data_IF_857036314816
#
_entry.id   IF_857036314816
#
_cell.length_a   1.000
_cell.length_b   1.000
_cell.length_c   1.000
_cell.angle_alpha   90.00
_cell.angle_beta   90.00
_cell.angle_gamma   90.00
#
_symmetry.space_group_name_H-M   'P 1'
#
loop_
_entity.id
_entity.type
_entity.pdbx_description
1 polymer ?
#
# COMPACT_ATOMS: atom_id res chain seq x y z
N UNK A 1 0.91 7.98 -26.04
CA UNK A 1 0.92 9.22 -25.17
C UNK A 1 1.85 9.86 -25.08
N UNK A 2 1.99 11.12 -25.27
CA UNK A 2 3.33 11.93 -25.36
C UNK A 2 4.19 12.42 -23.36
N UNK A 3 3.70 11.67 -22.81
CA UNK A 3 4.14 12.55 -21.46
C UNK A 3 3.69 14.24 -21.30
N UNK A 4 3.56 14.56 -21.92
CA UNK A 4 3.37 16.52 -21.96
C UNK A 4 2.27 16.81 -20.73
N UNK A 5 1.61 16.16 -20.28
CA UNK A 5 0.14 16.52 -19.20
C UNK A 5 0.60 16.92 -18.26
N UNK A 6 1.74 16.54 -17.36
CA UNK A 6 2.61 17.34 -15.86
C UNK A 6 3.72 17.15 -15.86
N UNK A 7 4.20 18.21 -14.77
CA UNK A 7 5.80 18.12 -14.49
C UNK A 7 6.65 16.77 -14.25
N UNK A 8 5.63 15.79 -13.54
CA UNK A 8 5.97 13.93 -13.51
C UNK A 8 6.42 13.69 -14.66
N UNK A 9 5.26 13.94 -15.62
CA UNK A 9 5.18 12.78 -16.92
C UNK A 9 6.19 13.69 -17.70
N UNK A 10 6.62 14.58 -17.97
CA UNK A 10 7.77 15.39 -18.65
C UNK A 10 8.78 14.22 -18.20
N UNK A 11 9.30 14.36 -16.91
CA UNK A 11 10.54 13.86 -16.68
C UNK A 11 10.76 12.11 -16.59
N UNK A 12 9.77 11.38 -16.12
CA UNK A 12 9.17 10.26 -16.41
C UNK A 12 8.22 9.93 -17.72
N UNK A 13 8.97 9.39 -18.58
CA UNK A 13 8.38 9.65 -19.94
C UNK A 13 7.18 8.23 -19.84
N UNK A 14 5.66 8.31 -19.96
CA UNK A 14 5.09 7.00 -19.91
C UNK A 14 5.96 5.86 -20.99
N UNK A 15 5.39 4.68 -20.57
CA UNK A 15 6.13 3.86 -21.28
C UNK A 15 4.86 2.73 -21.87
N UNK A 16 3.98 2.32 -21.09
CA UNK A 16 2.76 1.69 -21.29
C UNK A 16 1.37 1.98 -20.53
N UNK A 17 0.70 1.97 -21.39
CA UNK A 17 -0.86 2.29 -20.61
C UNK A 17 -1.64 1.03 -19.96
N UNK A 18 -1.76 0.76 -18.31
CA UNK A 18 -1.38 -0.55 -17.90
C UNK A 18 -3.43 -0.55 -17.94
N UNK A 19 -3.97 0.47 -17.79
CA UNK A 19 -5.31 0.28 -16.85
C UNK A 19 -5.79 1.73 -17.92
N UNK A 20 -6.76 1.77 -18.37
CA UNK A 20 -7.83 3.28 -18.32
C UNK A 20 -9.47 2.67 -17.03
N UNK A 21 -9.62 3.57 -16.65
CA UNK A 21 -10.84 3.48 -15.78
C UNK A 21 -11.62 4.58 -16.35
N UNK A 22 -13.02 4.28 -16.25
CA UNK A 22 -13.87 5.65 -16.38
C UNK A 22 -14.76 6.03 -15.95
N UNK A 23 -14.67 7.05 -14.84
CA UNK A 23 -15.63 7.60 -14.09
C UNK A 23 -17.10 7.64 -14.06
N UNK A 24 -17.45 7.30 -12.81
CA UNK A 24 -18.60 7.14 -12.71
C UNK A 24 -19.75 8.42 -12.76
N UNK A 25 -20.44 8.06 -13.77
CA UNK A 25 -21.32 9.51 -13.96
C UNK A 25 -22.20 10.16 -12.67
N UNK A 26 -22.22 11.25 -12.26
CA UNK A 26 -23.14 11.95 -11.59
C UNK A 26 -21.72 11.83 -10.26
N UNK A 27 -20.75 11.76 -10.19
CA UNK A 27 -19.47 11.68 -9.48
C UNK A 27 -18.82 12.87 -10.44
N UNK A 28 -18.21 13.47 -8.94
CA UNK A 28 -16.60 14.30 -9.45
C UNK A 28 -15.77 13.87 -10.05
N UNK A 29 -15.31 13.99 -11.17
CA UNK A 29 -14.36 13.17 -11.63
C UNK A 29 -12.80 13.04 -10.93
N UNK A 30 -12.27 14.30 -10.37
CA UNK A 30 -10.85 15.22 -9.99
C UNK A 30 -11.33 14.28 -8.54
N UNK A 31 -12.47 13.98 -7.64
CA UNK A 31 -12.41 13.34 -6.81
C UNK A 31 -12.27 11.38 -6.54
N UNK A 32 -12.90 11.23 -8.38
CA UNK A 32 -12.51 9.95 -8.45
C UNK A 32 -10.97 9.59 -9.21
N UNK A 33 -10.35 10.65 -9.25
CA UNK A 33 -8.79 10.36 -9.45
C UNK A 33 -7.90 10.79 -8.72
N UNK A 34 -8.35 11.60 -7.78
CA UNK A 34 -8.03 11.49 -6.26
C UNK A 34 -7.66 10.40 -5.58
N UNK A 35 -9.04 9.54 -5.98
CA UNK A 35 -9.13 8.46 -5.13
C UNK A 35 -8.42 7.27 -5.38
N UNK A 36 -8.33 7.16 -6.66
CA UNK A 36 -7.28 6.62 -7.46
C UNK A 36 -6.02 5.77 -7.44
N UNK A 37 -5.83 7.45 -7.27
CA UNK A 37 -4.31 8.04 -7.47
C UNK A 37 -3.39 7.37 -5.47
N UNK A 38 -4.57 7.86 -4.49
CA UNK A 38 -4.53 7.10 -3.26
C UNK A 38 -4.30 5.94 -3.11
N UNK A 39 -4.89 5.07 -4.13
CA UNK A 39 -5.39 3.83 -3.75
C UNK A 39 -3.85 3.22 -4.35
N UNK A 40 -3.13 3.53 -6.18
CA UNK A 40 -2.07 3.50 -6.05
C UNK A 40 -0.73 3.98 -5.33
N UNK A 41 -1.03 5.30 -4.59
CA UNK A 41 -0.05 5.64 -3.61
C UNK A 41 -0.01 4.96 -2.17
N UNK A 42 -0.94 3.77 -1.74
CA UNK A 42 -1.04 2.14 -0.92
C UNK A 42 -0.49 1.65 -1.24
N UNK A 43 -0.79 1.21 -2.71
CA UNK A 43 -0.06 0.06 -3.55
C UNK A 43 1.38 0.21 -3.56
N UNK A 44 1.82 1.05 -3.93
CA UNK A 44 3.19 1.38 -4.87
C UNK A 44 4.04 2.23 -3.71
N UNK A 45 3.84 2.83 -2.81
CA UNK A 45 4.22 4.08 -2.29
C UNK A 45 3.96 5.59 -2.77
N UNK A 46 3.59 6.51 -1.85
CA UNK A 46 3.40 8.21 -2.39
C UNK A 46 4.47 8.54 -3.25
N UNK A 47 5.70 8.23 -3.02
CA UNK A 47 6.99 9.26 -3.38
C UNK A 47 7.07 8.80 -5.37
N UNK A 48 6.34 7.64 -5.46
CA UNK A 48 6.27 6.75 -7.03
C UNK A 48 5.46 7.60 -7.87
N UNK A 49 4.03 7.77 -6.62
CA UNK A 49 2.78 8.06 -7.93
C UNK A 49 2.75 9.86 -7.85
N UNK A 50 2.30 9.97 -9.11
CA UNK A 50 1.60 11.66 -9.04
C UNK A 50 0.17 11.38 -10.60
N UNK A 51 -0.85 12.17 -10.04
CA UNK A 51 -1.71 12.40 -10.68
C UNK A 51 -3.37 13.10 -9.58
N UNK A 52 -4.10 13.40 -10.32
CA UNK A 52 -5.27 13.99 -9.51
C UNK A 52 -4.62 15.21 -9.31
N UNK A 53 -4.71 15.75 -8.03
CA UNK A 53 -4.34 16.91 -7.07
C UNK A 53 -2.70 17.07 -7.19
N UNK A 54 -2.19 15.92 -7.42
CA UNK A 54 -1.17 15.29 -6.55
C UNK A 54 0.23 15.31 -8.05
N UNK A 55 -0.19 16.91 -8.36
CA UNK A 55 1.07 16.92 -10.16
C UNK A 55 2.51 17.56 -9.82
N UNK A 56 2.69 17.68 -8.74
CA UNK A 56 4.25 18.18 -8.57
C UNK A 56 5.66 16.96 -9.03
N UNK A 57 6.81 17.46 -8.80
CA UNK A 57 7.47 16.61 -9.40
C UNK A 57 7.93 15.79 -7.83
N UNK A 58 7.80 17.28 -6.92
CA UNK A 58 8.18 16.45 -5.15
C UNK A 58 6.54 17.05 -4.76
N UNK A 59 6.29 16.52 -3.61
CA UNK A 59 5.44 16.86 -3.02
C UNK A 59 6.02 17.57 -1.75
N UNK A 60 5.12 18.64 -1.29
CA UNK A 60 5.37 19.64 0.11
C UNK A 60 5.48 18.48 0.85
N UNK A 61 6.03 19.23 1.92
CA UNK A 61 6.22 18.71 3.57
C UNK A 61 4.82 18.70 4.28
N UNK A 62 3.60 19.13 3.82
CA UNK A 62 2.42 18.90 4.68
C UNK A 62 1.38 18.17 3.12
N UNK A 63 1.90 18.19 2.03
CA UNK A 63 0.46 16.79 1.04
C UNK A 63 1.74 15.51 1.64
N UNK A 64 2.99 14.97 1.79
CA UNK A 64 3.63 13.98 2.44
C UNK A 64 3.16 13.76 4.09
N UNK A 65 2.98 14.85 4.72
CA UNK A 65 2.44 14.50 6.29
C UNK A 65 1.01 13.85 6.25
N UNK A 66 0.27 14.73 5.58
CA UNK A 66 -1.20 14.56 5.30
C UNK A 66 -1.98 13.09 4.76
N UNK A 67 -0.94 12.89 3.20
CA UNK A 67 -1.20 11.81 2.86
C UNK A 67 -0.68 10.34 3.47
N UNK A 68 0.50 10.41 4.77
CA UNK A 68 1.14 9.31 5.50
C UNK A 68 0.42 9.02 6.34
N UNK A 69 -0.24 10.70 6.79
CA UNK A 69 -1.73 9.96 7.72
C UNK A 69 -3.30 10.02 7.12
N UNK A 70 -3.26 9.79 6.40
CA UNK A 70 -4.38 9.09 5.32
C UNK A 70 -4.11 7.49 4.99
N UNK A 71 -2.96 7.76 4.47
CA UNK A 71 -3.16 6.09 4.35
C UNK A 71 -2.12 5.17 5.38
N UNK A 72 -1.42 5.68 6.74
CA UNK A 72 -1.46 5.00 7.70
C UNK A 72 -3.32 4.70 8.55
N UNK A 73 -3.76 5.41 8.10
CA UNK A 73 -5.38 5.32 9.06
C UNK A 73 -6.25 4.02 8.12
N UNK A 74 -5.73 4.58 6.98
CA UNK A 74 -6.23 3.29 5.72
C UNK A 74 -5.73 1.81 5.66
N UNK A 75 -4.98 1.96 6.55
CA UNK A 75 -3.86 0.68 6.62
C UNK A 75 -3.47 0.25 8.16
N UNK A 76 -4.96 0.85 8.96
CA UNK A 76 -5.13 0.37 10.75
C UNK A 76 -3.66 0.61 10.90
N UNK A 77 -2.69 1.62 10.85
CA UNK A 77 -1.34 1.88 11.49
C UNK A 77 -1.60 3.47 12.25
N UNK A 78 -0.89 3.21 13.41
CA UNK A 78 -0.96 4.94 14.26
C UNK A 78 -0.58 6.16 13.29
N UNK A 79 -2.19 6.91 13.52
CA UNK A 79 -2.15 7.89 12.42
C UNK A 79 -0.72 9.20 12.68
N UNK A 80 -0.26 9.03 13.98
CA UNK A 80 0.80 10.02 14.35
C UNK A 80 2.50 9.47 14.09
N UNK A 81 2.50 8.46 14.10
CA UNK A 81 3.91 7.59 13.78
C UNK A 81 4.38 6.17 12.60
N UNK A 82 2.78 5.59 11.85
CA UNK A 82 3.14 4.47 10.61
C UNK A 82 3.26 3.13 11.73
N UNK A 83 2.99 3.11 12.66
CA UNK A 83 3.34 1.90 13.47
C UNK A 83 2.03 1.23 13.87
N UNK A 84 1.60 -0.14 13.57
CA UNK A 84 0.82 -0.78 13.91
C UNK A 84 0.20 -1.29 15.36
N UNK A 85 1.37 -1.14 15.92
CA UNK A 85 0.85 -1.48 17.28
C UNK A 85 0.64 -1.09 18.53
N UNK A 86 -0.10 0.03 18.23
CA UNK A 86 -1.11 1.09 18.85
C UNK A 86 -1.58 1.91 17.97
N UNK A 87 -2.85 2.50 18.83
CA UNK A 87 -3.82 3.37 18.17
C UNK A 87 -2.83 4.93 18.33
N UNK A 88 -3.64 5.89 18.13
CA UNK A 88 -3.20 7.09 17.79
C UNK A 88 -2.91 8.08 19.19
N UNK A 89 -3.70 7.64 19.91
CA UNK A 89 -4.36 7.93 21.48
C UNK A 89 -3.08 7.81 22.42
N UNK A 90 -2.13 6.34 22.48
CA UNK A 90 -1.22 5.30 23.05
C UNK A 90 0.14 5.79 22.14
N UNK A 91 0.08 6.60 21.33
CA UNK A 91 1.67 6.53 20.69
C UNK A 91 1.97 7.33 21.22
N UNK A 92 3.25 7.07 22.35
CA UNK A 92 4.54 7.90 22.64
C UNK A 92 5.53 8.14 21.93
N UNK A 93 5.52 7.65 20.58
CA UNK A 93 7.09 7.76 19.39
C UNK A 93 7.00 9.38 19.32
N UNK A 94 8.31 9.25 19.45
CA UNK A 94 9.00 11.00 19.14
C UNK A 94 8.95 10.41 17.49
N UNK A 95 9.41 9.69 16.87
CA UNK A 95 9.37 9.78 15.33
C UNK A 95 8.76 8.49 14.43
N UNK A 96 8.54 8.81 13.45
CA UNK A 96 7.86 8.18 12.50
C UNK A 96 8.60 6.96 12.08
N UNK A 97 8.11 6.07 11.07
CA UNK A 97 8.32 5.14 10.81
C UNK A 97 9.40 5.48 9.42
N UNK A 98 9.40 6.69 9.60
CA UNK A 98 10.05 7.10 7.64
C UNK A 98 11.89 7.89 8.79
N UNK A 99 11.53 7.99 10.05
CA UNK A 99 12.27 8.81 10.72
C UNK A 99 12.26 9.88 11.00
N UNK A 100 10.85 11.18 10.47
CA UNK A 100 10.27 12.37 10.98
C UNK A 100 10.03 12.40 12.14
N UNK A 101 10.66 13.59 12.69
CA UNK A 101 10.21 13.84 14.06
C UNK A 101 8.69 14.20 14.33
N UNK A 102 8.03 13.41 14.87
CA UNK A 102 6.74 13.83 15.33
C UNK A 102 7.10 15.00 16.44
N UNK A 103 6.53 15.95 16.00
CA UNK A 103 6.68 17.83 16.48
C UNK A 103 4.86 17.32 17.67
N UNK A 104 4.87 16.81 18.78
CA UNK A 104 4.41 16.80 19.50
C UNK A 104 4.38 18.24 20.05
N UNK A 105 3.59 19.16 19.91
CA UNK A 105 3.51 20.85 20.33
C UNK A 105 2.73 20.91 21.71
N UNK A 106 3.40 20.32 22.84
CA UNK A 106 3.12 20.88 23.94
C UNK A 106 4.00 22.02 24.42
N UNK A 107 4.55 22.93 23.45
CA UNK A 107 4.87 24.18 24.13
C UNK A 107 3.52 24.53 24.45
N UNK A 108 3.44 24.71 26.03
CA UNK A 108 2.48 25.71 26.53
C UNK A 108 3.33 26.88 26.18
N UNK A 109 2.69 27.85 25.57
CA UNK A 109 2.76 28.93 25.17
C UNK A 109 2.53 30.05 26.19
N UNK A 110 3.34 30.04 26.88
CA UNK A 110 3.95 30.86 28.49
C UNK A 110 4.67 31.92 27.54
N UNK A 111 4.07 32.35 27.26
CA UNK A 111 4.70 33.86 26.29
C UNK A 111 3.74 34.84 25.79
N UNK A 112 3.43 36.25 27.03
CA UNK A 112 2.50 36.92 26.60
C UNK A 112 2.77 38.07 25.53
N UNK A 113 2.55 37.58 24.78
CA UNK A 113 2.22 38.66 22.88
C UNK A 113 1.82 37.88 21.94
N UNK A 114 0.55 38.18 21.53
CA UNK A 114 -0.12 38.34 20.53
C UNK A 114 -1.81 38.13 20.59
N UNK A 115 -2.29 39.28 20.63
CA UNK A 115 -4.09 39.15 20.87
C UNK A 115 -4.59 38.69 19.07
N UNK A 116 -3.64 38.74 18.35
CA UNK A 116 -4.12 38.38 16.89
C UNK A 116 -4.39 37.05 16.87
N UNK A 117 -3.87 36.15 17.03
CA UNK A 117 -3.96 35.02 17.34
C UNK A 117 -5.53 33.90 17.40
N UNK A 118 -5.82 34.56 18.42
CA UNK A 118 -7.66 34.73 19.12
C UNK A 118 -8.31 34.99 17.73
N UNK A 119 -8.70 36.04 17.79
CA UNK A 119 -9.54 36.66 16.39
C UNK A 119 -9.80 35.93 15.26
N UNK A 120 -8.69 35.37 14.89
CA UNK A 120 -9.04 34.38 13.43
C UNK A 120 -9.96 32.50 14.23
N UNK A 121 -9.49 32.53 14.93
CA UNK A 121 -10.35 31.63 16.02
C UNK A 121 -11.21 31.30 16.36
N UNK A 122 -11.59 32.60 17.18
CA UNK A 122 -13.05 33.14 17.12
C UNK A 122 -13.73 33.66 15.73
N UNK A 123 -13.58 34.04 15.10
CA UNK A 123 -13.69 34.04 13.77
C UNK A 123 -14.33 32.49 12.70
N UNK A 124 -13.55 31.80 12.95
CA UNK A 124 -13.30 30.66 12.79
C UNK A 124 -14.44 29.46 13.14
N UNK A 125 -14.72 29.75 14.73
CA UNK A 125 -15.36 29.27 15.49
C UNK A 125 -16.77 29.86 15.44
N UNK A 126 -16.97 30.74 14.78
CA UNK A 126 -18.12 31.59 14.74
C UNK A 126 -19.04 31.42 13.52
N UNK A 127 -18.26 31.34 12.48
CA UNK A 127 -18.75 30.68 10.74
C UNK A 127 -18.99 29.20 11.18
N UNK A 128 -18.34 28.26 12.20
CA UNK A 128 -18.57 27.10 11.80
C UNK A 128 -19.69 26.65 12.65
N UNK A 129 -19.77 27.28 13.92
CA UNK A 129 -21.30 27.39 14.69
C UNK A 129 -22.19 27.90 13.74
N UNK A 130 -22.53 29.10 13.29
CA UNK A 130 -23.07 29.25 11.73
C UNK A 130 -23.37 28.29 11.10
N UNK A 131 -22.66 27.55 10.75
CA UNK A 131 -22.68 26.37 9.74
C UNK A 131 -22.96 24.97 10.41
N UNK A 132 -23.20 24.82 11.73
CA UNK A 132 -23.75 23.98 12.92
C UNK A 132 -24.70 24.00 13.12
N UNK A 133 -25.32 25.67 13.71
CA UNK A 133 -26.64 25.99 14.18
C UNK A 133 -27.70 26.29 13.28
N UNK A 134 -27.45 26.43 11.43
CA UNK A 134 -28.28 26.34 10.48
C UNK A 134 -29.08 25.13 10.81
N UNK A 135 -30.91 25.65 10.84
CA UNK A 135 -31.98 24.54 10.44
C UNK A 135 -31.88 23.44 9.51
N UNK A 136 -31.05 23.79 8.72
CA UNK A 136 -30.44 23.08 7.55
C UNK A 136 -29.62 21.81 7.68
N UNK A 137 -28.68 21.81 8.68
CA UNK A 137 -27.59 20.79 8.90
C UNK A 137 -28.25 19.78 10.03
N UNK A 138 -29.75 20.16 10.72
CA UNK A 138 -30.44 18.78 11.23
C UNK A 138 -30.79 18.06 10.23
N UNK A 139 -31.30 18.98 9.02
CA UNK A 139 -31.93 18.12 8.17
C UNK A 139 -30.97 17.58 7.39
N UNK A 140 -29.66 18.10 6.82
CA UNK A 140 -28.51 17.14 6.22
C UNK A 140 -27.94 15.78 6.87
N UNK A 141 -28.16 16.23 8.40
CA UNK A 141 -27.33 15.20 9.17
C UNK A 141 -28.73 14.30 9.02
N UNK A 142 -29.89 14.20 8.79
CA UNK A 142 -30.93 13.31 8.94
C UNK A 142 -30.98 12.57 7.11
N UNK A 143 -30.75 13.23 6.32
CA UNK A 143 -30.37 13.07 4.92
C UNK A 143 -29.23 12.39 4.35
N UNK A 144 -28.26 12.10 5.60
CA UNK A 144 -26.95 11.86 5.35
C UNK A 144 -26.90 10.15 6.19
N UNK A 145 -27.84 10.31 7.28
CA UNK A 145 -27.93 8.97 7.81
C UNK A 145 -29.42 8.23 6.73
N UNK A 146 -30.58 8.95 6.40
CA UNK A 146 -30.96 7.96 5.54
C UNK A 146 -30.09 7.63 4.42
N UNK A 147 -29.25 8.23 3.66
CA UNK A 147 -28.55 7.78 2.80
C UNK A 147 -27.86 6.28 3.22
N UNK A 148 -27.21 6.80 4.25
CA UNK A 148 -26.08 5.70 4.67
C UNK A 148 -26.79 4.46 5.19
N UNK A 149 -28.16 4.56 5.52
CA UNK A 149 -29.01 3.08 5.92
C UNK A 149 -29.38 2.78 4.61
N UNK A 150 -29.91 3.51 3.56
CA UNK A 150 -30.19 3.21 2.53
C UNK A 150 -29.04 1.80 1.46
N UNK A 151 -27.80 2.69 1.50
CA UNK A 151 -26.69 2.08 0.96
C UNK A 151 -26.71 0.63 1.83
N UNK A 152 -26.51 0.37 3.28
CA UNK A 152 -26.50 -0.80 4.13
C UNK A 152 -27.93 -1.60 3.58
N UNK A 153 -29.01 -1.08 3.37
CA UNK A 153 -29.73 -1.90 2.78
C UNK A 153 -29.87 -2.42 1.17
N UNK A 154 -29.41 -1.75 0.71
CA UNK A 154 -28.96 -2.05 -0.35
C UNK A 154 -27.63 -3.23 -0.63
N UNK A 155 -26.91 -3.05 -0.04
CA UNK A 155 -25.82 -4.20 0.35
C UNK A 155 -26.55 -5.52 0.68
N UNK A 156 -27.14 -5.55 1.83
CA UNK A 156 -27.42 -6.48 2.50
C UNK A 156 -28.58 -7.26 1.84
N UNK A 157 -29.52 -6.78 0.82
CA UNK A 157 -30.23 -7.27 0.08
C UNK A 157 -29.92 -7.80 -1.35
N UNK A 158 -28.65 -7.12 -1.73
CA UNK A 158 -27.45 -8.15 -3.03
C UNK A 158 -27.03 -9.16 -2.53
N UNK A 159 -26.20 -9.14 -1.24
CA UNK A 159 -25.82 -10.25 -0.26
C UNK A 159 -26.60 -11.54 -0.52
N UNK A 160 -28.26 -11.26 0.47
CA UNK A 160 -29.43 -12.37 0.09
C UNK A 160 -29.80 -12.74 -1.16
N UNK A 161 -29.60 -11.88 -2.04
CA UNK A 161 -30.16 -12.35 -3.14
C UNK A 161 -28.77 -13.29 -3.80
N UNK A 162 -27.73 -12.80 -3.49
CA UNK A 162 -26.37 -13.59 -4.08
C UNK A 162 -26.18 -15.01 -3.52
N UNK A 163 -26.92 -15.24 -2.56
CA UNK A 163 -26.98 -16.37 -1.43
C UNK A 163 -28.04 -17.36 -2.07
N UNK A 164 -28.92 -16.76 -2.20
CA UNK A 164 -30.18 -17.42 -2.72
C UNK A 164 -30.27 -17.74 -4.52
N UNK A 165 -29.16 -17.44 -4.96
CA UNK A 165 -28.97 -17.90 -6.15
C UNK A 165 -27.92 -18.83 -6.75
N UNK A 166 -26.95 -18.77 -5.43
CA UNK A 166 -25.86 -20.19 -5.36
C UNK A 166 -26.09 -21.10 -4.23
N UNK A 167 -27.35 -21.00 -3.44
CA UNK A 167 -28.00 -22.33 -2.80
C UNK A 167 -29.07 -23.27 -3.94
N UNK A 168 -29.59 -22.55 -4.81
CA UNK A 168 -30.10 -23.31 -6.11
C UNK A 168 -29.23 -24.21 -6.67
N UNK A 169 -28.01 -23.39 -6.98
CA UNK A 169 -27.05 -24.24 -7.91
C UNK A 169 -26.13 -25.61 -7.05
N UNK A 170 -26.46 -25.71 -5.88
CA UNK A 170 -25.86 -26.90 -5.17
C UNK A 170 -27.10 -28.10 -4.98
N UNK A 171 -27.91 -27.89 -5.82
CA UNK A 171 -29.08 -29.19 -5.67
C UNK A 171 -28.22 -30.44 -6.94
N UNK A 172 -27.54 -30.59 -6.33
CA UNK A 172 -26.70 -32.56 -7.50
C UNK A 172 -27.88 -32.89 -7.74
N UNK A 173 -27.32 -33.43 -9.06
CA UNK A 173 -28.50 -34.50 -10.09
C UNK A 173 -28.26 -35.35 -8.97
N UNK A 174 -29.44 -36.45 -8.86
CA UNK A 174 -29.30 -37.74 -8.80
C UNK A 174 -28.96 -38.60 -10.01
N UNK A 175 -27.01 -38.95 -9.91
CA UNK A 175 -26.85 -40.01 -10.82
C UNK A 175 -26.90 -41.27 -10.43
N UNK A 176 -28.01 -41.79 -11.59
CA UNK A 176 -28.32 -42.76 -11.58
C UNK A 176 -26.93 -44.29 -11.69
N UNK A 177 -26.95 -44.96 -10.83
CA UNK A 177 -26.27 -45.98 -11.11
C UNK A 177 -26.85 -47.09 -12.29
N UNK A 178 -26.08 -47.50 -13.38
CA UNK A 178 -26.01 -48.80 -13.91
C UNK A 178 -25.44 -50.17 -13.79
N UNK A 179 -26.05 -51.01 -13.61
CA UNK A 179 -25.52 -52.33 -13.18
C UNK A 179 -24.13 -52.90 -14.06
N UNK A 180 -22.89 -53.13 -13.51
CA UNK A 180 -22.25 -53.98 -14.06
C UNK A 180 -22.11 -55.26 -14.35
N UNK A 181 -21.88 -55.82 -15.38
CA UNK A 181 -21.92 -57.12 -16.28
C UNK A 181 -20.51 -57.46 -16.47
N UNK A 182 -20.32 -58.72 -16.52
CA UNK A 182 -18.33 -59.25 -16.90
C UNK A 182 -17.89 -59.25 -18.04
N UNK A 183 -16.40 -59.25 -18.30
CA UNK A 183 -15.52 -59.82 -18.60
C UNK A 183 -15.44 -59.72 -20.41
N UNK A 184 -14.19 -59.79 -20.75
CA UNK A 184 -13.40 -60.88 -21.37
C UNK A 184 -11.49 -60.55 -21.24
N UNK A 185 -10.98 -61.40 -21.56
CA UNK A 185 -9.60 -61.46 -21.24
C UNK A 185 -8.41 -62.01 -22.00
N UNK A 186 -7.53 -61.42 -23.18
CA UNK A 186 -6.52 -61.53 -23.87
C UNK A 186 -5.50 -60.19 -23.82
N UNK A 187 -4.50 -60.62 -23.56
CA UNK A 187 -3.65 -61.68 -24.00
C UNK A 187 -1.90 -61.22 -24.42
N UNK A 188 -1.22 -61.90 -24.23
CA UNK A 188 0.38 -61.82 -24.54
C UNK A 188 1.03 -60.53 -24.68
N UNK A 189 1.90 -60.30 -23.93
CA UNK A 189 3.46 -60.19 -23.96
C UNK A 189 4.18 -59.70 -25.40
N UNK A 190 5.01 -58.72 -24.86
CA UNK A 190 6.25 -59.31 -25.41
C UNK A 190 7.74 -58.41 -24.89
N UNK A 191 9.23 -59.05 -24.76
CA UNK A 191 10.00 -57.80 -24.37
C UNK A 191 10.90 -57.56 -25.32
N UNK A 192 11.57 -56.43 -24.93
CA UNK A 192 13.10 -56.52 -25.35
C UNK A 192 13.92 -55.29 -24.37
N UNK A 193 14.98 -56.02 -23.96
CA UNK A 193 15.92 -54.60 -23.71
C UNK A 193 17.13 -54.52 -25.06
N UNK A 194 17.58 -53.04 -24.76
CA UNK A 194 19.06 -52.48 -25.36
C UNK A 194 19.27 -51.20 -24.94
N UNK A 195 19.89 -50.93 -24.17
CA UNK A 195 21.41 -50.57 -23.99
C UNK A 195 21.76 -48.74 -24.98
N UNK A 196 22.37 -47.91 -24.33
CA UNK A 196 22.90 -47.14 -25.28
C UNK A 196 22.28 -46.03 -25.62
N UNK A 197 22.69 -44.40 -25.60
CA UNK A 197 24.14 -44.14 -25.20
C UNK A 197 24.67 -43.35 -26.23
N UNK A 198 25.42 -42.22 -26.48
CA UNK A 198 26.26 -41.17 -27.34
C UNK A 198 25.24 -40.39 -27.88
N UNK A 199 25.75 -39.24 -28.69
CA UNK A 199 26.69 -38.11 -28.44
C UNK A 199 26.82 -38.04 -30.14
N UNK A 200 26.53 -36.42 -30.40
CA UNK A 200 27.13 -35.63 -31.40
C UNK A 200 26.84 -34.36 -31.77
N UNK A 201 27.37 -33.48 -31.33
CA UNK A 201 27.96 -32.12 -32.36
C UNK A 201 27.08 -31.19 -32.73
N UNK A 202 27.18 -29.96 -33.13
CA UNK A 202 27.82 -29.14 -33.33
C UNK A 202 27.64 -27.42 -33.55
N UNK A 203 28.34 -26.64 -33.00
CA UNK A 203 29.40 -26.34 -32.29
C UNK A 203 29.08 -24.56 -31.17
N UNK A 204 30.01 -23.85 -30.67
CA UNK A 204 30.98 -23.73 -30.92
C UNK A 204 32.00 -22.64 -29.79
N UNK A 205 32.94 -22.80 -28.87
CA UNK A 205 33.57 -22.31 -28.16
C UNK A 205 33.96 -20.69 -27.99
N UNK A 206 33.97 -19.80 -27.27
CA UNK A 206 34.62 -19.34 -26.56
C UNK A 206 34.29 -17.55 -25.54
N UNK A 207 34.37 -18.15 -24.19
CA UNK A 207 34.36 -17.08 -23.23
C UNK A 207 35.14 -15.77 -23.30
N UNK A 208 34.58 -14.66 -22.67
CA UNK A 208 35.53 -14.08 -22.13
C UNK A 208 35.43 -13.20 -20.60
N UNK A 209 35.88 -14.20 -19.56
CA UNK A 209 35.93 -13.91 -18.10
C UNK A 209 37.01 -12.75 -18.20
N UNK A 210 36.56 -11.16 -18.24
CA UNK A 210 37.88 -9.82 -17.61
C UNK A 210 37.52 -8.98 -17.27
N UNK A 211 37.33 -8.99 -15.60
CA UNK A 211 37.78 -8.11 -14.95
C UNK A 211 38.40 -7.96 -13.29
N UNK A 212 40.00 -7.94 -13.58
CA UNK A 212 41.16 -8.54 -12.51
C UNK A 212 41.00 -7.11 -11.82
N UNK A 213 41.31 -6.61 -10.73
CA UNK A 213 41.53 -5.77 -9.73
C UNK A 213 42.52 -4.53 -10.85
N UNK A 214 42.56 -3.21 -11.34
CA UNK A 214 42.65 -2.09 -10.86
C UNK A 214 42.38 -0.44 -10.77
N UNK A 215 41.52 0.17 -9.54
CA UNK A 215 41.26 1.14 -9.99
C UNK A 215 41.44 1.87 -8.17
N UNK A 216 42.89 0.95 -8.27
CA UNK A 216 43.60 1.17 -6.80
C UNK A 216 43.86 2.64 -6.49
N UNK A 217 43.20 3.45 -6.50
CA UNK A 217 43.77 5.26 -6.58
C UNK A 217 43.09 6.50 -7.28
N UNK A 218 41.76 6.79 -6.36
CA UNK A 218 41.45 7.73 -6.08
C UNK A 218 40.35 7.73 -4.90
N UNK A 219 40.06 9.05 -4.16
CA UNK A 219 39.78 8.88 -2.66
C UNK A 219 40.24 7.82 -1.52
N UNK A 220 41.48 8.77 -1.14
CA UNK A 220 42.38 8.97 0.51
C UNK A 220 41.59 10.15 0.73
N UNK A 221 41.09 10.38 2.00
CA UNK A 221 40.74 11.47 2.85
C UNK A 221 39.71 12.24 2.71
N UNK A 222 38.55 11.49 2.73
CA UNK A 222 37.69 12.01 3.97
C UNK A 222 37.15 11.23 5.00
N UNK A 223 36.93 11.32 6.29
CA UNK A 223 37.36 10.43 7.36
C UNK A 223 36.16 9.28 7.61
N UNK A 224 36.58 8.51 8.48
CA UNK A 224 36.04 7.47 9.05
C UNK A 224 34.43 7.93 9.58
N UNK A 225 33.22 7.85 9.51
CA UNK A 225 32.12 7.88 9.60
C UNK A 225 31.88 6.44 9.60
N UNK A 226 31.31 5.67 10.60
CA UNK A 226 30.92 4.47 10.11
C UNK A 226 29.36 4.52 9.84
N UNK A 227 28.85 4.51 8.62
CA UNK A 227 27.32 4.21 8.23
C UNK A 227 27.42 2.94 9.04
N UNK A 228 25.94 3.24 10.29
CA UNK A 228 25.73 1.97 10.67
C UNK A 228 24.53 1.19 9.68
N UNK A 229 25.05 0.56 8.99
CA UNK A 229 24.26 -0.27 8.46
C UNK A 229 22.67 -0.85 8.99
N UNK A 230 21.30 -0.85 8.33
CA UNK A 230 20.26 -1.23 9.49
C UNK A 230 20.21 -2.88 9.50
N UNK A 231 20.00 -2.88 10.43
CA UNK A 231 19.97 -4.67 11.13
C UNK A 231 19.42 -5.29 10.48
N UNK A 232 19.73 -6.38 9.52
CA UNK A 232 19.79 -7.20 8.57
C UNK A 232 18.40 -8.24 9.30
N UNK A 233 18.38 -8.21 10.54
CA UNK A 233 16.55 -8.82 10.81
C UNK A 233 15.53 -8.01 11.03
N UNK A 234 15.39 -6.88 11.39
CA UNK A 234 14.49 -5.77 12.01
C UNK A 234 14.52 -4.62 11.41
N UNK A 235 15.18 -4.08 10.45
CA UNK A 235 15.47 -2.62 10.05
C UNK A 235 15.76 -1.32 10.55
N UNK A 236 15.98 -1.72 12.00
CA UNK A 236 16.79 -0.41 12.75
C UNK A 236 17.92 -0.49 13.00
N UNK A 237 18.79 0.90 12.59
CA UNK A 237 20.38 1.65 12.65
C UNK A 237 20.83 1.52 14.06
N UNK A 238 20.02 0.70 14.95
CA UNK A 238 20.75 0.72 16.60
C UNK A 238 21.93 -0.55 16.86
N UNK A 239 21.37 -1.26 16.45
CA UNK A 239 22.32 -2.52 16.42
C UNK A 239 22.56 -3.44 15.61
N UNK A 240 23.31 -4.41 15.62
CA UNK A 240 23.79 -5.43 14.35
C UNK A 240 22.78 -6.34 14.60
N UNK A 241 22.61 -7.57 13.37
CA UNK A 241 22.12 -8.95 13.14
C UNK A 241 22.11 -9.53 14.79
N UNK A 242 23.26 -9.70 15.36
CA UNK A 242 23.94 -10.43 15.95
C UNK A 242 23.44 -10.23 17.66
N UNK A 243 22.88 -9.36 17.74
CA UNK A 243 22.45 -8.18 18.61
C UNK A 243 21.09 -7.86 18.15
N UNK A 244 19.61 -8.38 17.76
CA UNK A 244 18.65 -7.97 17.62
C UNK A 244 17.74 -8.66 18.53
N UNK A 245 17.20 -7.78 19.78
CA UNK A 245 16.34 -8.47 20.75
C UNK A 245 15.13 -8.00 20.06
N UNK A 246 14.77 -7.47 19.23
CA UNK A 246 13.65 -6.83 18.41
C UNK A 246 12.79 -7.88 18.32
N UNK A 247 11.00 -8.08 18.55
CA UNK A 247 9.98 -9.14 18.24
C UNK A 247 10.15 -8.58 17.17
N UNK A 248 9.36 -7.46 16.19
CA UNK A 248 8.76 -6.65 15.08
C UNK A 248 10.09 -6.02 14.37
N UNK A 249 10.36 -5.82 13.10
CA UNK A 249 10.97 -5.07 12.21
C UNK A 249 10.48 -4.02 12.37
N UNK A 250 10.47 -2.79 11.63
CA UNK A 250 10.17 -1.47 11.00
C UNK A 250 9.01 -1.44 10.49
N UNK A 251 9.03 -2.74 9.50
CA UNK A 251 7.47 -2.93 9.04
C UNK A 251 6.01 -3.56 9.98
N UNK A 252 6.33 -3.93 10.56
CA UNK A 252 5.62 -4.46 12.17
C UNK A 252 5.32 -5.90 12.04
N UNK A 253 6.20 -6.74 11.14
CA UNK A 253 5.77 -8.21 10.89
C UNK A 253 6.68 -8.71 12.44
N UNK A 254 6.23 -9.61 12.87
CA UNK A 254 6.55 -10.52 13.78
C UNK A 254 7.94 -11.25 13.35
N UNK A 255 9.15 -11.18 13.82
CA UNK A 255 10.19 -11.74 13.11
C UNK A 255 10.53 -12.84 14.14
N UNK A 256 9.86 -13.54 15.24
CA UNK A 256 10.35 -14.66 16.61
C UNK A 256 10.56 -15.75 15.44
N UNK A 257 9.84 -15.93 14.44
CA UNK A 257 9.49 -17.47 13.93
C UNK A 257 10.90 -17.52 12.72
N UNK A 258 12.12 -16.56 12.59
CA UNK A 258 12.50 -16.56 11.39
C UNK A 258 13.88 -16.95 11.62
N UNK A 259 13.94 -18.17 12.49
CA UNK A 259 15.28 -19.15 12.61
C UNK A 259 15.02 -20.35 11.59
#
# INVERSE_FOLDING_TARGET
MNGTASAWTKLHKPLLLVKQVECIRGLNPTLQEDLYVKQLMLDHGFDKVRGGSYLGVELTTLEKTSLSKEIWFADRCCCKCGRRSHVTENCTAIVDIHGNEIVTTIQKTTDDSCETSKDIWDEYNTVARAMLESDQVDKRIKDCINATQNVIEISQSKATKFKLETDQHFRKPSIVTPTATNSTSIGDTDTRSSDNDSSSDISSVRTIDASNDNVRGIFRRIGDTKVNSPCARCGRISHHRSNCYERFDIHGFDISDCF
#
